data_IF_181155780034
#
_entry.id   IF_181155780034
#
_cell.length_a   1.000
_cell.length_b   1.000
_cell.length_c   1.000
_cell.angle_alpha   90.00
_cell.angle_beta   90.00
_cell.angle_gamma   90.00
#
_symmetry.space_group_name_H-M   'P 1'
#
loop_
_entity.id
_entity.type
_entity.pdbx_description
1 polymer ?
#
# COMPACT_ATOMS: atom_id res chain seq x y z
N UNK A 1 -20.30 -0.08 6.43
CA UNK A 1 -21.08 0.47 5.38
C UNK A 1 -22.40 0.80 5.62
N UNK A 2 -23.17 0.86 6.40
CA UNK A 2 -24.57 1.12 6.33
C UNK A 2 -24.72 2.08 7.17
N UNK A 3 -24.51 2.03 8.90
CA UNK A 3 -24.41 3.07 9.90
C UNK A 3 -24.01 4.43 8.98
N UNK A 4 -22.83 4.59 8.15
CA UNK A 4 -22.43 6.06 7.61
C UNK A 4 -23.08 5.86 6.01
N UNK A 5 -24.15 5.18 5.57
CA UNK A 5 -24.90 5.33 4.14
C UNK A 5 -24.53 6.29 3.40
N UNK A 6 -24.93 7.55 4.24
CA UNK A 6 -25.65 9.09 3.70
C UNK A 6 -24.48 9.95 4.02
N UNK A 7 -23.39 9.17 4.69
CA UNK A 7 -22.48 10.56 4.29
C UNK A 7 -21.00 10.12 3.44
N UNK A 8 -20.19 10.79 3.05
CA UNK A 8 -18.92 10.63 2.09
C UNK A 8 -17.91 10.09 3.52
N UNK A 9 -17.95 8.75 3.12
CA UNK A 9 -16.77 8.13 3.57
C UNK A 9 -15.55 7.09 2.73
N UNK A 10 -14.44 7.72 3.86
CA UNK A 10 -13.52 6.62 2.54
C UNK A 10 -12.90 5.18 3.58
N UNK A 11 -12.08 4.16 2.65
CA UNK A 11 -11.58 3.46 3.63
C UNK A 11 -10.09 3.76 3.49
N UNK A 12 -9.67 3.83 4.64
CA UNK A 12 -8.00 3.63 4.51
C UNK A 12 -7.41 2.85 5.00
N UNK A 13 -6.60 2.16 4.66
CA UNK A 13 -5.69 0.80 5.45
C UNK A 13 -4.16 1.52 4.91
N UNK A 14 -3.56 0.92 6.19
CA UNK A 14 -2.26 0.79 6.24
C UNK A 14 -1.27 -0.08 6.89
N UNK A 15 0.17 -0.04 6.58
CA UNK A 15 0.74 -1.54 6.61
C UNK A 15 1.97 -1.20 6.71
N UNK A 16 3.40 -2.11 6.96
CA UNK A 16 4.45 -1.90 7.18
C UNK A 16 5.37 -2.88 6.83
N UNK A 17 5.95 -3.67 5.95
CA UNK A 17 6.81 -5.06 5.60
C UNK A 17 5.57 -6.11 5.09
N UNK A 18 5.33 -7.22 6.42
CA UNK A 18 4.57 -8.14 6.03
C UNK A 18 2.82 -7.80 5.92
N UNK A 19 2.84 -6.55 7.07
CA UNK A 19 1.21 -6.12 7.10
C UNK A 19 1.28 -5.38 5.95
N UNK A 20 2.23 -4.65 5.36
CA UNK A 20 2.07 -3.66 3.88
C UNK A 20 1.16 -4.49 2.75
N UNK A 21 1.88 -6.28 2.83
CA UNK A 21 1.67 -7.06 2.08
C UNK A 21 -0.20 -7.30 2.49
N UNK A 22 0.09 -7.66 3.55
CA UNK A 22 -1.30 -8.12 3.90
C UNK A 22 -2.51 -7.24 3.12
N UNK A 23 -2.14 -5.61 3.71
CA UNK A 23 -3.23 -4.72 3.36
C UNK A 23 -3.37 -4.39 2.11
N UNK A 24 -2.51 -4.44 1.45
CA UNK A 24 -2.74 -4.76 -0.60
C UNK A 24 -3.16 -6.09 -0.81
N UNK A 25 -3.58 -7.63 -0.06
CA UNK A 25 -4.65 -8.34 -0.32
C UNK A 25 -5.99 -7.75 0.20
N UNK A 26 -6.00 -7.36 1.43
CA UNK A 26 -7.61 -6.77 2.10
C UNK A 26 -7.90 -5.60 1.50
N UNK A 27 -7.18 -4.90 0.69
CA UNK A 27 -7.83 -3.56 -0.62
C UNK A 27 -8.54 -3.69 -1.33
N UNK A 28 -7.45 -4.99 -2.00
CA UNK A 28 -8.12 -5.84 -3.09
C UNK A 28 -9.31 -6.59 -2.92
N UNK A 29 -9.61 -7.20 -1.78
CA UNK A 29 -10.18 -8.18 -1.17
C UNK A 29 -11.87 -7.37 -1.18
N UNK A 30 -11.73 -6.30 -0.26
CA UNK A 30 -12.56 -5.43 -0.38
C UNK A 30 -13.19 -4.47 -1.60
N UNK A 31 -12.46 -4.47 -1.95
CA UNK A 31 -12.45 -3.54 -3.71
C UNK A 31 -13.16 -4.37 -4.32
N UNK A 32 -12.50 -5.50 -4.66
CA UNK A 32 -13.25 -6.83 -5.63
C UNK A 32 -14.79 -7.32 -5.88
N UNK A 33 -14.39 -7.38 -4.33
CA UNK A 33 -16.50 -8.22 -3.62
C UNK A 33 -16.93 -7.24 -3.26
N UNK A 34 -16.46 -6.02 -3.24
CA UNK A 34 -17.86 -5.24 -2.90
C UNK A 34 -18.05 -4.73 -1.77
N UNK A 35 -17.04 -5.15 -0.83
CA UNK A 35 -17.43 -4.91 0.69
C UNK A 35 -17.45 -3.73 1.02
N UNK A 36 -16.94 -2.34 0.19
CA UNK A 36 -16.58 -1.41 0.12
C UNK A 36 -18.32 -0.46 -0.16
N UNK A 37 -19.32 -1.66 0.17
CA UNK A 37 -20.46 -0.74 -0.56
C UNK A 37 -21.32 -1.25 0.36
N UNK A 38 -22.57 -0.01 0.84
CA UNK A 38 -23.95 -0.39 1.76
C UNK A 38 -24.39 -1.32 1.01
N UNK A 39 -24.99 -2.23 2.00
CA UNK A 39 -26.47 -3.02 1.26
C UNK A 39 -27.52 -2.73 1.35
N UNK A 40 -27.69 -1.57 1.49
CA UNK A 40 -28.80 -1.15 1.27
C UNK A 40 -28.61 -0.16 -0.11
N UNK A 41 -27.45 0.30 -0.33
CA UNK A 41 -27.42 1.21 -1.55
C UNK A 41 -25.98 0.87 -2.58
N UNK A 42 -25.97 -0.32 -3.40
CA UNK A 42 -25.17 -1.07 -3.85
C UNK A 42 -24.28 -0.13 -4.79
N UNK A 43 -24.78 0.81 -5.47
CA UNK A 43 -24.42 1.35 -6.50
C UNK A 43 -23.57 2.62 -5.83
N UNK A 44 -23.69 3.13 -4.62
CA UNK A 44 -22.44 3.49 -3.75
C UNK A 44 -21.79 3.21 -3.30
N UNK A 45 -20.43 2.65 -4.26
CA UNK A 45 -19.13 2.29 -3.81
C UNK A 45 -18.32 3.17 -3.16
N UNK A 46 -17.76 3.39 -2.04
CA UNK A 46 -17.06 3.78 -0.94
C UNK A 46 -15.13 3.69 -1.44
N UNK A 47 -14.84 4.72 -1.93
CA UNK A 47 -13.33 4.68 -2.03
C UNK A 47 -12.36 4.07 -0.86
N UNK A 48 -11.78 3.29 -1.39
CA UNK A 48 -10.25 2.65 -0.48
C UNK A 48 -9.14 2.77 -0.87
N UNK A 49 -8.41 3.22 -0.28
CA UNK A 49 -7.14 3.93 -0.11
C UNK A 49 -5.97 3.26 0.75
N UNK A 50 -4.90 2.76 0.15
CA UNK A 50 -3.82 2.17 0.78
C UNK A 50 -2.60 2.86 1.20
N UNK A 51 -2.02 3.09 1.97
CA UNK A 51 -0.85 3.60 2.00
C UNK A 51 0.38 2.73 2.66
N UNK A 52 1.51 1.98 2.05
CA UNK A 52 2.31 0.93 2.08
C UNK A 52 3.29 1.67 2.59
N UNK A 53 4.27 1.15 3.84
CA UNK A 53 5.69 1.72 3.80
C UNK A 53 6.51 0.10 4.10
N UNK A 54 7.13 0.26 2.86
CA UNK A 54 8.00 -1.26 1.97
C UNK A 54 7.00 -2.30 2.50
N UNK A 55 6.46 -2.38 0.95
CA UNK A 55 5.54 -3.56 0.85
C UNK A 55 6.80 -4.47 -0.26
N UNK A 56 6.47 -5.94 0.90
CA UNK A 56 7.19 -7.21 -0.19
C UNK A 56 6.43 -6.76 -1.66
N UNK A 57 6.76 -7.63 -2.50
CA UNK A 57 5.93 -7.91 -3.64
C UNK A 57 5.04 -9.55 -3.23
N UNK A 58 3.67 -9.01 -3.55
CA UNK A 58 2.61 -9.81 -3.35
C UNK A 58 2.11 -10.50 -4.36
N UNK A 59 1.78 -10.40 -5.23
CA UNK A 59 1.16 -11.15 -6.68
C UNK A 59 1.81 -11.12 -7.97
N UNK A 60 1.40 -12.02 -8.70
CA UNK A 60 1.92 -12.39 -10.06
C UNK A 60 1.06 -11.10 -11.16
N UNK A 61 1.55 -11.44 -12.56
CA UNK A 61 0.97 -10.24 -13.47
C UNK A 61 -0.61 -10.46 -13.45
N UNK A 62 -1.71 -11.48 -12.89
CA UNK A 62 -2.93 -11.46 -12.92
C UNK A 62 -3.72 -10.48 -12.01
N UNK A 63 -2.79 -10.41 -10.84
CA UNK A 63 -3.42 -9.82 -9.73
C UNK A 63 -2.79 -8.50 -9.89
N UNK A 64 -1.63 -7.89 -10.65
CA UNK A 64 -1.44 -6.40 -11.23
C UNK A 64 -2.61 -5.86 -12.13
N UNK A 65 -3.20 -6.98 -12.84
CA UNK A 65 -4.15 -6.71 -13.54
C UNK A 65 -5.59 -6.68 -13.47
N UNK A 66 -5.60 -7.72 -12.04
CA UNK A 66 -7.17 -7.29 -11.45
C UNK A 66 -7.01 -5.45 -10.98
N UNK A 67 -5.83 -5.59 -10.06
CA UNK A 67 -5.40 -4.28 -9.36
C UNK A 67 -5.69 -3.19 -10.38
N UNK A 68 -5.40 -2.95 -11.42
CA UNK A 68 -5.12 -2.07 -12.58
C UNK A 68 -7.06 -1.93 -13.10
N UNK A 69 -7.86 -2.99 -12.70
CA UNK A 69 -9.15 -2.68 -12.99
C UNK A 69 -10.44 -1.74 -11.72
N UNK A 70 -10.02 -2.37 -10.61
CA UNK A 70 -10.25 -1.52 -9.49
C UNK A 70 -10.42 -0.27 -9.46
N UNK A 71 -11.56 0.55 -10.50
CA UNK A 71 -11.91 1.89 -10.11
C UNK A 71 -11.39 2.88 -8.62
N UNK A 72 -12.17 2.06 -7.77
CA UNK A 72 -12.26 2.34 -6.24
C UNK A 72 -10.90 2.51 -5.53
N UNK A 73 -9.90 1.54 -5.72
CA UNK A 73 -8.58 1.12 -4.87
C UNK A 73 -7.34 2.03 -5.39
N UNK A 74 -6.66 2.15 -4.79
CA UNK A 74 -5.52 3.46 -4.86
C UNK A 74 -4.50 2.84 -3.82
N UNK A 75 -3.75 2.62 -4.61
CA UNK A 75 -2.09 2.09 -3.04
C UNK A 75 -1.39 3.46 -3.53
N UNK A 76 -0.79 3.19 -2.68
CA UNK A 76 1.07 4.37 -2.27
C UNK A 76 1.81 4.03 -1.66
N UNK A 77 2.55 3.41 -2.80
CA UNK A 77 3.84 2.09 -1.80
C UNK A 77 5.14 3.47 -1.13
N UNK A 78 5.24 3.57 -0.34
CA UNK A 78 6.03 4.45 0.58
C UNK A 78 7.14 3.75 0.18
N UNK A 79 8.66 3.81 -0.68
CA UNK A 79 9.56 3.06 -0.67
C UNK A 79 11.17 3.41 0.12
N UNK A 80 11.73 3.32 0.59
CA UNK A 80 13.37 3.32 0.77
C UNK A 80 14.28 2.72 0.00
N UNK A 81 14.95 3.31 -0.91
CA UNK A 81 15.76 2.87 -1.96
C UNK A 81 16.77 1.51 -1.34
N UNK A 82 17.40 1.91 -0.14
CA UNK A 82 18.13 0.90 0.41
C UNK A 82 17.73 0.02 1.36
N UNK A 83 16.07 -0.10 1.10
CA UNK A 83 15.53 -1.26 2.03
C UNK A 83 15.58 -2.72 0.80
N UNK A 84 16.66 -3.60 1.39
CA UNK A 84 16.38 -4.63 0.91
C UNK A 84 14.94 -5.60 0.49
N UNK A 85 13.73 -5.37 1.03
CA UNK A 85 12.48 -6.07 1.28
C UNK A 85 11.82 -5.85 0.12
N UNK A 86 11.82 -4.64 -0.31
CA UNK A 86 11.47 -4.14 -1.79
C UNK A 86 11.78 -4.83 -2.91
N UNK A 87 12.04 -5.67 -2.98
CA UNK A 87 12.93 -6.78 -4.21
C UNK A 87 12.74 -8.57 -3.31
N UNK A 88 11.85 -8.48 -2.36
CA UNK A 88 11.60 -10.13 -1.64
C UNK A 88 10.11 -10.59 -2.22
N UNK A 89 9.58 -11.33 -2.54
CA UNK A 89 10.10 -12.58 -3.08
C UNK A 89 11.29 -12.00 -4.23
N UNK A 90 12.51 -12.69 -3.80
CA UNK A 90 13.31 -12.59 -5.36
C UNK A 90 13.36 -13.63 -6.15
N UNK A 91 12.13 -13.21 -7.03
CA UNK A 91 11.17 -13.62 -8.26
C UNK A 91 11.15 -13.34 -9.15
N UNK A 92 12.38 -12.95 -10.32
CA UNK A 92 12.18 -12.00 -11.39
C UNK A 92 11.33 -12.70 -12.34
N UNK A 93 10.29 -11.35 -12.84
CA UNK A 93 8.93 -11.74 -13.58
C UNK A 93 8.69 -12.70 -13.45
N UNK A 94 8.07 -13.06 -11.96
CA UNK A 94 7.27 -14.04 -10.89
C UNK A 94 5.84 -12.95 -10.31
N UNK A 95 6.71 -12.21 -9.38
CA UNK A 95 6.11 -10.97 -9.04
C UNK A 95 6.33 -9.07 -9.19
N UNK A 96 5.08 -8.69 -9.37
CA UNK A 96 4.59 -7.52 -9.60
C UNK A 96 4.54 -6.94 -8.58
N UNK A 97 4.91 -5.49 -8.60
CA UNK A 97 4.38 -4.22 -7.79
C UNK A 97 2.78 -3.98 -8.25
N UNK A 98 2.21 -3.33 -7.69
CA UNK A 98 0.65 -2.69 -7.66
C UNK A 98 0.56 -1.11 -7.08
N UNK A 99 0.03 -0.07 -7.74
CA UNK A 99 -0.03 0.94 -7.04
C UNK A 99 1.36 1.82 -7.67
N UNK A 100 0.80 3.42 -7.01
CA UNK A 100 1.98 4.36 -7.33
C UNK A 100 2.77 4.41 -6.56
N UNK A 101 4.11 5.03 -6.94
CA UNK A 101 5.46 4.34 -5.75
C UNK A 101 5.94 6.42 -5.50
N UNK A 102 6.11 6.00 -4.00
CA UNK A 102 7.26 7.28 -3.82
C UNK A 102 8.00 7.00 -3.17
N UNK A 103 9.52 7.36 -3.61
CA UNK A 103 10.78 7.30 -3.41
C UNK A 103 10.99 7.55 -2.22
N UNK A 104 11.49 7.75 -1.14
CA UNK A 104 12.41 8.59 0.10
C UNK A 104 13.93 7.88 -0.02
N UNK A 105 14.69 8.81 0.26
CA UNK A 105 16.46 8.83 0.45
C UNK A 105 16.75 8.97 1.79
N UNK A 106 16.60 7.77 2.94
CA UNK A 106 16.79 8.11 4.36
C UNK A 106 18.51 8.49 4.34
N UNK A 107 19.66 8.31 3.08
CA UNK A 107 20.52 8.52 3.59
C UNK A 107 21.22 10.01 3.21
N UNK A 108 20.21 10.62 2.94
CA UNK A 108 20.30 12.04 2.63
C UNK A 108 19.88 12.78 4.14
N UNK A 109 19.48 12.23 5.14
CA UNK A 109 19.28 13.09 6.72
C UNK A 109 20.45 13.27 6.91
N UNK A 110 21.18 14.30 7.79
CA UNK A 110 22.08 14.64 8.43
C UNK A 110 21.70 13.88 9.71
N UNK A 111 20.32 13.66 10.12
CA UNK A 111 20.11 13.10 11.42
C UNK A 111 20.26 12.08 11.77
N UNK A 112 19.98 11.21 10.76
CA UNK A 112 20.16 9.76 10.69
C UNK A 112 21.75 9.16 10.91
N UNK A 113 21.85 7.92 11.76
CA UNK A 113 23.42 7.53 11.90
C UNK A 113 23.14 6.97 10.57
N UNK A 114 24.19 6.60 10.29
CA UNK A 114 25.16 5.90 9.54
C UNK A 114 24.39 4.23 8.55
N UNK A 115 24.34 3.53 10.06
CA UNK A 115 24.02 1.98 10.53
C UNK A 115 22.67 2.08 10.93
N UNK A 116 21.87 3.16 10.70
CA UNK A 116 20.31 3.05 10.74
C UNK A 116 19.17 1.75 9.95
N UNK A 117 18.64 1.16 10.64
CA UNK A 117 17.87 -0.17 9.79
C UNK A 117 17.15 0.80 8.65
N UNK A 118 17.88 0.60 7.54
CA UNK A 118 16.75 0.81 6.60
C UNK A 118 15.26 0.37 6.37
N UNK A 119 14.84 -0.85 6.84
CA UNK A 119 13.58 -1.27 7.18
C UNK A 119 12.82 -0.75 8.37
N UNK A 120 13.68 0.31 8.88
CA UNK A 120 12.63 0.78 10.45
C UNK A 120 11.51 1.25 9.98
N UNK A 121 10.38 1.28 10.01
CA UNK A 121 9.09 2.33 10.35
C UNK A 121 9.13 3.82 10.57
N UNK A 122 10.13 3.94 12.03
CA UNK A 122 10.38 5.44 12.13
C UNK A 122 11.30 5.92 10.92
N UNK A 123 12.24 5.44 10.71
CA UNK A 123 13.14 5.52 10.03
C UNK A 123 12.34 5.88 8.51
N UNK A 124 10.90 5.39 7.57
CA UNK A 124 11.04 5.37 6.86
C UNK A 124 10.02 7.26 7.15
N UNK A 125 9.45 6.88 8.60
CA UNK A 125 8.74 8.35 8.89
C UNK A 125 9.54 9.56 8.98
N UNK A 126 10.65 9.12 9.64
CA UNK A 126 11.65 9.87 9.64
C UNK A 126 11.50 10.82 7.91
N UNK A 127 11.88 9.87 6.85
CA UNK A 127 12.63 10.15 5.87
C UNK A 127 11.11 11.08 4.82
N UNK A 128 10.10 10.78 5.08
CA UNK A 128 9.34 11.21 4.37
C UNK A 128 8.44 12.44 5.29
N UNK A 129 8.89 12.85 6.27
CA UNK A 129 8.98 14.08 7.25
C UNK A 129 9.86 15.28 6.21
N UNK A 130 10.85 14.72 6.27
CA UNK A 130 11.95 15.50 5.44
C UNK A 130 12.38 14.99 4.06
N UNK A 131 11.66 14.85 3.30
CA UNK A 131 11.37 14.51 1.96
C UNK A 131 11.27 15.83 0.94
#
# INVERSE_FOLDING_TARGET
MDKYQNEEVSITIMGHSLGAALATLNAMDIANNGFNKPTNNPNKAFKVTFFSAVSPLVGNLVLKRIFDGLKNLHLLRIINFIDPILKVPFAPGIYFHVGQELGIDTTKSPYLKWNINPHNLEAYQHGIAGC
#
